data_IF_266357071907
#
_entry.id   IF_266357071907
#
_cell.length_a   1.000
_cell.length_b   1.000
_cell.length_c   1.000
_cell.angle_alpha   90.00
_cell.angle_beta   90.00
_cell.angle_gamma   90.00
#
_symmetry.space_group_name_H-M   'P 1'
#
loop_
_entity.id
_entity.type
_entity.pdbx_description
1 polymer ?
#
# COMPACT_ATOMS: atom_id res chain seq x y z
N UNK A 1 8.96 49.93 8.65
CA UNK A 1 9.23 48.40 9.61
C UNK A 1 8.59 47.88 7.72
N UNK A 2 9.98 47.08 6.83
CA UNK A 2 9.12 46.04 5.84
C UNK A 2 8.01 45.25 6.18
N UNK A 3 7.02 45.58 5.91
CA UNK A 3 5.98 44.46 5.63
C UNK A 3 5.99 43.72 5.01
N UNK A 4 5.83 42.35 5.01
CA UNK A 4 5.72 41.21 4.02
C UNK A 4 4.09 40.91 3.70
N UNK A 5 3.66 40.82 2.81
CA UNK A 5 2.51 40.55 2.23
C UNK A 5 2.37 38.84 2.29
N UNK A 6 1.10 38.66 2.59
CA UNK A 6 0.69 36.59 2.29
C UNK A 6 1.63 36.29 1.22
N UNK A 7 1.31 36.89 -0.05
CA UNK A 7 1.58 36.75 -1.46
C UNK A 7 3.68 36.57 -1.28
N UNK A 8 3.98 37.77 -0.69
CA UNK A 8 5.69 37.35 -0.33
C UNK A 8 6.29 36.44 0.38
N UNK A 9 5.00 35.81 1.81
CA UNK A 9 5.46 35.20 2.49
C UNK A 9 5.63 33.85 2.01
N UNK A 10 4.18 33.57 0.87
CA UNK A 10 4.47 31.91 -0.08
C UNK A 10 5.39 32.14 -1.31
N UNK A 11 5.70 33.17 -1.83
CA UNK A 11 6.93 33.38 -2.81
C UNK A 11 8.37 33.06 -2.18
N UNK A 12 8.86 33.47 -0.95
CA UNK A 12 9.49 33.22 0.02
C UNK A 12 9.82 31.71 0.40
N UNK A 13 8.84 31.31 1.02
CA UNK A 13 8.34 29.86 1.09
C UNK A 13 8.96 28.95 0.21
N UNK A 14 7.79 29.09 -0.57
CA UNK A 14 8.85 28.62 -2.18
C UNK A 14 10.04 28.44 -2.72
N UNK A 15 10.74 29.33 -2.40
CA UNK A 15 12.03 29.62 -2.59
C UNK A 15 13.23 29.15 -1.86
N UNK A 16 12.80 29.23 -0.95
CA UNK A 16 13.57 28.57 0.19
C UNK A 16 13.26 26.70 0.14
N UNK A 17 11.91 26.52 0.01
CA UNK A 17 12.12 25.08 -0.55
C UNK A 17 12.92 24.36 -1.77
N UNK A 18 12.96 25.33 -2.90
CA UNK A 18 13.29 25.32 -4.19
C UNK A 18 14.77 24.94 -3.79
N UNK A 19 15.24 26.13 -3.25
CA UNK A 19 16.90 26.44 -3.15
C UNK A 19 17.55 25.88 -1.93
N UNK A 20 18.25 24.98 -2.42
CA UNK A 20 20.03 24.89 -1.37
C UNK A 20 21.04 25.56 -1.05
N UNK A 21 20.99 26.41 -2.00
CA UNK A 21 21.95 27.72 -2.19
C UNK A 21 21.55 28.96 -1.07
N UNK A 22 22.08 29.10 -0.49
CA UNK A 22 22.01 29.91 0.83
C UNK A 22 22.45 31.61 0.57
N UNK A 23 23.47 31.52 -0.16
CA UNK A 23 24.10 32.91 -0.44
C UNK A 23 22.87 33.27 -1.51
N UNK A 24 22.75 32.91 -2.46
CA UNK A 24 21.86 32.60 -3.70
C UNK A 24 20.08 33.91 -3.37
N UNK A 25 20.14 32.82 -2.18
CA UNK A 25 18.72 33.03 -1.20
C UNK A 25 19.03 34.48 -0.60
N UNK A 26 20.16 35.17 0.00
CA UNK A 26 20.47 35.90 0.68
C UNK A 26 20.14 36.86 -0.36
N UNK A 27 21.33 37.08 -1.68
CA UNK A 27 21.18 38.11 -2.63
C UNK A 27 19.50 38.39 -3.27
N UNK A 28 18.75 37.19 -3.24
CA UNK A 28 17.59 37.35 -4.13
C UNK A 28 16.51 38.53 -3.18
N UNK A 29 16.73 37.99 -1.65
CA UNK A 29 15.73 38.59 -0.54
C UNK A 29 16.09 40.04 -0.85
N UNK A 30 17.58 40.22 -0.15
CA UNK A 30 18.04 41.73 -0.36
C UNK A 30 17.14 42.33 -2.04
N UNK A 31 17.13 41.67 -2.88
CA UNK A 31 17.09 42.38 -3.87
C UNK A 31 15.46 42.46 -4.34
N UNK A 32 14.67 41.89 -3.82
CA UNK A 32 13.39 41.54 -4.21
C UNK A 32 12.75 42.53 -3.09
N UNK A 33 13.25 42.60 -1.66
CA UNK A 33 12.65 43.24 -0.28
C UNK A 33 13.70 43.80 0.13
N UNK A 34 13.46 45.26 -0.73
CA UNK A 34 14.60 46.17 -0.20
C UNK A 34 14.32 46.77 1.50
N UNK A 35 13.02 46.85 2.02
CA UNK A 35 13.06 47.57 3.00
C UNK A 35 13.03 46.03 4.09
N UNK A 36 13.32 45.19 4.00
CA UNK A 36 13.58 43.99 5.06
C UNK A 36 14.60 44.28 5.71
N UNK A 37 14.60 44.44 7.17
CA UNK A 37 16.13 44.58 7.84
C UNK A 37 16.79 43.06 7.75
N UNK A 38 17.83 43.71 7.76
CA UNK A 38 19.40 42.99 7.95
C UNK A 38 19.16 41.36 8.23
N UNK A 39 18.41 41.96 9.78
CA UNK A 39 18.30 40.45 10.89
C UNK A 39 17.31 39.57 10.27
N UNK A 40 16.42 40.33 9.78
CA UNK A 40 15.09 39.32 9.42
C UNK A 40 15.58 38.72 7.95
N UNK A 41 16.68 39.13 7.12
CA UNK A 41 16.89 38.45 6.60
C UNK A 41 18.09 37.09 6.41
N UNK A 42 18.53 37.49 7.73
CA UNK A 42 19.74 36.61 8.18
C UNK A 42 18.44 35.41 8.89
N UNK A 43 17.41 35.70 9.69
CA UNK A 43 16.99 34.84 9.91
C UNK A 43 15.84 34.04 8.84
N UNK A 44 15.49 34.57 7.82
CA UNK A 44 14.48 33.60 6.99
C UNK A 44 15.87 32.65 5.82
N UNK A 45 16.91 33.38 5.90
CA UNK A 45 18.10 32.23 5.05
C UNK A 45 18.72 31.25 5.95
N UNK A 46 18.20 31.23 7.15
CA UNK A 46 18.69 29.57 8.28
C UNK A 46 17.20 28.73 7.79
N UNK A 47 16.09 29.39 7.53
CA UNK A 47 14.88 28.15 7.57
C UNK A 47 15.17 27.24 6.44
N UNK A 48 14.65 26.09 6.41
CA UNK A 48 15.01 25.16 5.65
C UNK A 48 13.32 24.42 5.89
N UNK A 49 12.97 24.12 4.35
CA UNK A 49 11.72 23.37 4.04
C UNK A 49 11.86 22.10 3.25
N UNK A 50 11.35 21.12 3.65
CA UNK A 50 12.01 20.09 2.70
C UNK A 50 10.11 19.34 2.45
N UNK A 51 10.16 18.60 1.06
CA UNK A 51 8.84 17.70 0.64
C UNK A 51 8.06 19.40 0.10
N UNK A 52 6.93 18.66 -0.63
CA UNK A 52 5.56 19.30 -1.13
C UNK A 52 4.68 18.91 -1.19
N UNK A 53 3.41 19.87 -0.83
CA UNK A 53 2.28 19.65 -0.29
C UNK A 53 1.47 18.49 -1.57
N UNK A 54 0.76 18.36 -1.30
CA UNK A 54 -0.10 17.16 -2.87
C UNK A 54 -1.18 18.19 -3.51
N UNK A 55 -1.69 19.77 -2.90
CA UNK A 55 -1.99 20.10 -3.64
C UNK A 55 -1.70 21.28 -4.19
N UNK A 56 -2.17 22.30 -5.11
CA UNK A 56 -1.43 23.39 -5.66
C UNK A 56 -2.35 24.81 -5.00
N UNK A 57 -1.49 25.95 -5.15
CA UNK A 57 -2.38 27.05 -4.96
C UNK A 57 -3.42 27.29 -6.14
N UNK A 58 -3.05 27.08 -7.07
CA UNK A 58 -4.43 27.33 -7.82
C UNK A 58 -5.90 26.52 -7.87
N UNK A 59 -5.49 24.93 -7.11
CA UNK A 59 -6.54 24.38 -6.50
C UNK A 59 -7.32 25.43 -5.57
N UNK A 60 -6.61 25.72 -4.33
CA UNK A 60 -7.10 25.85 -3.44
C UNK A 60 -7.44 27.31 -3.31
N UNK A 61 -7.08 28.24 -4.24
CA UNK A 61 -7.41 29.62 -4.22
C UNK A 61 -7.95 30.24 -5.18
N UNK A 62 -7.50 29.50 -6.39
CA UNK A 62 -7.69 30.11 -7.86
C UNK A 62 -9.31 29.11 -8.40
N UNK A 63 -9.80 28.16 -7.56
CA UNK A 63 -11.27 27.00 -8.21
C UNK A 63 -12.08 27.92 -7.16
N UNK A 64 -12.98 28.16 -8.01
CA UNK A 64 -14.55 28.52 -7.57
C UNK A 64 -15.47 27.94 -8.33
N UNK A 65 -16.46 28.04 -7.37
CA UNK A 65 -17.92 27.33 -7.55
C UNK A 65 -18.45 28.26 -9.07
N UNK A 66 -19.27 26.73 -9.69
CA UNK A 66 -19.35 27.22 -11.41
C UNK A 66 -21.29 26.74 -10.93
N UNK A 67 -21.60 27.69 -11.28
CA UNK A 67 -22.94 27.74 -11.31
C UNK A 67 -23.34 26.78 -12.42
N UNK A 68 -23.81 25.74 -12.50
CA UNK A 68 -24.18 24.78 -13.34
C UNK A 68 -25.27 25.13 -14.84
N UNK A 69 -26.32 25.71 -13.78
CA UNK A 69 -27.57 26.39 -14.98
C UNK A 69 -26.97 27.79 -15.93
N UNK A 70 -26.20 28.58 -14.89
CA UNK A 70 -25.99 29.50 -15.57
C UNK A 70 -25.06 30.31 -16.41
N UNK A 71 -23.52 28.97 -16.16
CA UNK A 71 -22.32 29.10 -16.20
C UNK A 71 -21.17 30.26 -15.43
N UNK A 72 -22.18 30.50 -14.22
CA UNK A 72 -21.63 31.95 -13.83
C UNK A 72 -20.57 31.19 -12.74
N UNK A 73 -19.78 32.22 -12.42
CA UNK A 73 -18.50 31.70 -11.52
C UNK A 73 -18.70 32.52 -10.33
N UNK A 74 -18.86 31.64 -8.95
CA UNK A 74 -19.14 31.96 -7.89
C UNK A 74 -17.63 33.36 -7.51
N UNK A 75 -18.30 33.87 -6.13
CA UNK A 75 -17.02 34.82 -5.78
C UNK A 75 -16.21 33.86 -4.35
N UNK A 76 -16.18 32.19 -4.36
CA UNK A 76 -15.57 31.76 -3.35
C UNK A 76 -14.94 31.16 -3.35
N UNK A 77 -12.98 30.82 -3.47
CA UNK A 77 -12.25 29.73 -3.26
C UNK A 77 -12.51 28.67 -2.44
N UNK A 78 -12.42 27.40 -3.15
CA UNK A 78 -12.17 26.49 -2.25
C UNK A 78 -11.82 26.70 0.03
N UNK A 79 -10.79 27.54 -0.52
CA UNK A 79 -10.34 28.00 0.83
C UNK A 79 -11.66 28.21 1.75
N UNK A 80 -11.82 29.77 1.03
CA UNK A 80 -12.71 30.65 1.58
C UNK A 80 -14.40 29.84 1.95
N UNK A 81 -14.39 28.81 1.17
CA UNK A 81 -15.61 27.73 1.44
C UNK A 81 -15.31 26.98 3.03
N UNK A 82 -13.76 26.50 2.62
CA UNK A 82 -13.61 25.62 4.11
C UNK A 82 -13.57 26.23 4.77
N UNK A 83 -13.46 27.88 5.08
CA UNK A 83 -13.41 28.93 6.36
C UNK A 83 -14.73 29.11 6.96
N UNK A 84 -15.30 29.43 5.56
CA UNK A 84 -16.82 29.72 5.97
C UNK A 84 -17.84 28.49 6.77
N UNK A 85 -17.54 27.44 6.29
CA UNK A 85 -18.64 26.52 6.36
C UNK A 85 -17.65 25.04 6.74
N UNK A 86 -18.19 24.42 7.83
CA UNK A 86 -17.73 22.92 8.22
C UNK A 86 -17.96 21.48 7.22
N UNK A 87 -17.27 22.34 6.09
CA UNK A 87 -17.49 21.28 5.27
C UNK A 87 -15.50 21.06 4.85
N UNK A 88 -15.60 19.61 4.38
CA UNK A 88 -14.50 19.14 4.02
C UNK A 88 -13.93 19.18 2.35
N UNK A 89 -12.51 19.47 2.22
CA UNK A 89 -12.46 19.47 0.75
C UNK A 89 -12.95 18.35 -0.53
N UNK A 90 -13.11 17.07 0.63
CA UNK A 90 -13.51 15.89 -0.32
C UNK A 90 -15.46 16.54 -0.80
N UNK A 91 -15.77 16.46 0.17
CA UNK A 91 -17.48 17.33 0.19
C UNK A 91 -17.78 18.24 -0.58
N UNK A 92 -16.55 19.48 -0.62
CA UNK A 92 -16.71 20.53 -2.10
C UNK A 92 -16.32 19.92 -3.05
N UNK A 93 -15.72 18.90 -3.60
CA UNK A 93 -15.33 18.20 -5.02
C UNK A 93 -16.36 17.37 -4.83
N UNK A 94 -17.17 17.03 -4.48
CA UNK A 94 -18.76 16.68 -5.24
C UNK A 94 -19.44 16.90 -6.24
N UNK A 95 -20.28 16.78 -6.52
CA UNK A 95 -21.38 17.22 -7.74
C UNK A 95 -22.00 18.41 -6.87
N UNK A 96 -22.00 18.77 -5.90
CA UNK A 96 -22.93 19.09 -5.24
C UNK A 96 -22.51 20.89 -5.29
N UNK A 97 -21.26 21.37 -5.38
CA UNK A 97 -21.07 22.83 -5.18
C UNK A 97 -20.14 23.28 -6.60
N UNK A 98 -20.60 22.53 -7.82
CA UNK A 98 -19.82 23.50 -8.85
C UNK A 98 -18.01 23.31 -9.06
N UNK A 99 -17.43 23.48 -7.93
CA UNK A 99 -15.96 23.36 -8.23
C UNK A 99 -15.57 22.55 -9.07
N UNK A 100 -16.06 21.01 -8.84
CA UNK A 100 -15.58 19.72 -10.15
C UNK A 100 -16.13 20.20 -11.36
N UNK A 101 -16.82 21.02 -11.92
CA UNK A 101 -17.10 21.39 -13.01
C UNK A 101 -15.86 22.34 -13.38
N UNK A 102 -15.85 23.24 -12.57
CA UNK A 102 -14.64 24.32 -13.01
C UNK A 102 -13.20 23.35 -13.22
N UNK A 103 -12.70 22.64 -12.38
CA UNK A 103 -11.94 21.86 -12.72
C UNK A 103 -11.84 21.01 -13.67
N UNK A 104 -12.50 20.73 -14.21
CA UNK A 104 -13.13 19.86 -15.39
C UNK A 104 -12.92 21.01 -16.71
N UNK A 105 -13.24 21.68 -16.47
CA UNK A 105 -12.95 22.85 -17.54
C UNK A 105 -11.51 23.41 -17.53
N UNK A 106 -11.26 23.86 -16.47
CA UNK A 106 -9.57 24.26 -16.70
C UNK A 106 -8.37 22.93 -16.85
N UNK A 107 -8.74 21.79 -16.40
CA UNK A 107 -8.29 20.71 -17.13
C UNK A 107 -8.47 20.20 -19.05
N UNK A 108 -9.45 20.75 -19.26
CA UNK A 108 -9.88 20.51 -20.76
C UNK A 108 -9.19 21.56 -21.45
N UNK A 109 -9.12 22.95 -21.07
CA UNK A 109 -8.09 23.85 -21.33
C UNK A 109 -6.94 23.84 -21.40
N UNK A 110 -6.33 23.35 -20.11
CA UNK A 110 -4.95 22.34 -20.42
C UNK A 110 -4.53 21.55 -21.75
N UNK A 111 -5.38 20.73 -21.41
CA UNK A 111 -5.04 19.21 -22.33
C UNK A 111 -5.29 19.63 -24.02
N UNK A 112 -5.94 21.12 -24.01
CA UNK A 112 -6.33 21.37 -25.74
C UNK A 112 -4.91 22.42 -26.29
N UNK A 113 -4.08 22.99 -24.80
CA UNK A 113 -3.32 23.41 -25.56
C UNK A 113 -1.90 22.47 -25.56
N UNK A 114 -1.74 21.53 -24.36
CA UNK A 114 -0.71 20.67 -23.70
C UNK A 114 -1.50 19.02 -24.03
N UNK A 115 -1.71 18.59 -24.94
CA UNK A 115 -2.44 17.61 -25.40
C UNK A 115 -1.72 16.20 -24.59
N UNK A 116 -2.13 15.80 -23.62
CA UNK A 116 -1.14 14.45 -23.12
C UNK A 116 -0.82 13.73 -24.64
N UNK A 117 0.41 13.37 -24.69
CA UNK A 117 0.80 13.02 -26.20
C UNK A 117 0.21 11.76 -25.90
N UNK A 118 0.84 10.53 -27.01
CA UNK A 118 0.21 8.98 -27.30
C UNK A 118 0.21 8.69 -25.57
N UNK A 119 -1.05 7.49 -25.97
CA UNK A 119 -1.28 6.68 -24.79
C UNK A 119 -0.27 5.92 -23.80
N UNK A 120 0.80 6.01 -24.46
CA UNK A 120 1.83 5.35 -23.66
C UNK A 120 2.86 6.77 -22.62
N UNK A 121 2.44 7.96 -22.97
CA UNK A 121 2.74 9.47 -22.63
C UNK A 121 1.86 9.40 -21.01
N UNK A 122 0.06 9.01 -21.32
CA UNK A 122 -0.32 9.27 -20.00
C UNK A 122 -0.57 8.10 -19.48
N UNK A 123 0.00 6.58 -19.77
CA UNK A 123 0.51 5.77 -18.71
C UNK A 123 1.67 6.31 -18.09
N UNK A 124 2.93 6.65 -19.06
CA UNK A 124 3.72 6.84 -17.85
C UNK A 124 3.37 7.99 -16.82
N UNK A 125 3.02 9.07 -16.60
CA UNK A 125 2.33 10.03 -15.98
C UNK A 125 1.17 9.50 -14.82
N UNK A 126 0.28 8.15 -15.07
CA UNK A 126 -0.23 7.64 -14.02
C UNK A 126 1.06 6.39 -13.64
N UNK A 127 2.38 6.57 -13.32
CA UNK A 127 3.11 5.71 -13.48
C UNK A 127 3.27 4.38 -13.25
N UNK A 128 2.50 3.63 -14.24
CA UNK A 128 2.26 2.37 -14.38
C UNK A 128 3.50 1.78 -15.28
N UNK A 129 3.74 0.66 -14.53
CA UNK A 129 5.24 0.18 -14.98
C UNK A 129 5.09 -0.33 -16.39
N UNK A 130 6.52 -0.52 -17.04
CA UNK A 130 6.93 -0.37 -18.47
C UNK A 130 6.36 -1.84 -19.24
N UNK A 131 6.59 -2.52 -18.47
CA UNK A 131 5.72 -4.07 -18.89
C UNK A 131 4.36 -4.12 -18.91
N UNK A 132 3.73 -3.57 -17.86
CA UNK A 132 1.83 -3.16 -17.64
C UNK A 132 1.74 -2.25 -18.89
N UNK A 133 2.66 -1.19 -18.91
CA UNK A 133 2.01 -0.28 -19.79
C UNK A 133 1.98 -0.88 -21.57
N UNK A 134 2.91 -1.42 -22.11
CA UNK A 134 3.07 -2.88 -23.16
C UNK A 134 1.48 -3.15 -23.21
N UNK A 135 1.23 -3.93 -21.92
CA UNK A 135 0.16 -5.32 -22.17
C UNK A 135 -1.04 -3.93 -22.58
N UNK A 136 -1.35 -2.86 -21.44
CA UNK A 136 -2.26 -1.98 -21.63
C UNK A 136 -2.25 -1.38 -23.52
N UNK A 137 -1.25 -1.30 -24.13
CA UNK A 137 -1.30 -0.73 -25.50
C UNK A 137 -1.97 -1.52 -26.02
N UNK A 138 -1.20 -2.90 -26.12
CA UNK A 138 -1.29 -4.03 -26.83
C UNK A 138 -3.36 -4.37 -26.60
N UNK A 139 -3.87 -4.24 -26.34
CA UNK A 139 -5.53 -4.68 -25.59
C UNK A 139 -5.93 -3.23 -25.89
N UNK A 140 -5.77 -1.98 -25.72
CA UNK A 140 -5.93 -0.74 -27.11
C UNK A 140 -6.41 -1.20 -28.47
N UNK A 141 -4.91 -1.68 -28.92
CA UNK A 141 -5.04 -1.93 -30.29
C UNK A 141 -5.93 -3.20 -30.62
N UNK A 142 -6.09 -4.06 -29.80
CA UNK A 142 -6.80 -5.29 -30.21
C UNK A 142 -8.19 -4.68 -30.52
N UNK A 143 -8.52 -4.50 -29.02
CA UNK A 143 -9.99 -3.23 -28.99
C UNK A 143 -10.41 -2.58 -30.22
N UNK A 144 -9.13 -1.57 -30.81
CA UNK A 144 -9.46 -0.75 -31.70
C UNK A 144 -9.68 -1.67 -33.39
N UNK A 145 -8.85 -2.86 -33.06
CA UNK A 145 -9.07 -3.58 -34.78
C UNK A 145 -10.46 -4.96 -34.64
N UNK A 146 -10.51 -4.92 -33.48
CA UNK A 146 -11.99 -5.65 -32.90
C UNK A 146 -13.10 -4.89 -33.38
N UNK A 147 -13.39 -3.47 -33.40
CA UNK A 147 -14.28 -2.58 -33.34
C UNK A 147 -14.08 -2.45 -35.23
N UNK A 148 -13.03 -2.46 -35.85
CA UNK A 148 -12.93 -2.25 -37.44
C UNK A 148 -12.84 -3.15 -37.61
N UNK A 149 -13.13 -4.56 -37.49
CA UNK A 149 -13.67 -5.70 -38.47
C UNK A 149 -15.46 -6.10 -37.47
N UNK A 150 -15.68 -5.83 -36.77
CA UNK A 150 -17.13 -5.91 -36.50
C UNK A 150 -17.89 -4.91 -36.24
N UNK A 151 -17.79 -3.65 -36.93
CA UNK A 151 -18.15 -2.65 -37.16
C UNK A 151 -18.84 -1.85 -35.86
N UNK A 152 -19.07 -2.28 -34.41
CA UNK A 152 -19.75 -2.50 -33.43
C UNK A 152 -18.47 -2.18 -32.31
N UNK A 153 -19.61 -1.37 -31.17
CA UNK A 153 -18.32 -1.03 -30.62
C UNK A 153 -18.83 -2.05 -29.18
N UNK A 154 -17.97 -2.79 -28.48
CA UNK A 154 -18.63 -3.85 -27.54
C UNK A 154 -19.15 -3.78 -26.26
N UNK A 155 -20.20 -4.28 -26.35
CA UNK A 155 -21.36 -3.98 -24.98
C UNK A 155 -20.66 -3.95 -23.50
N UNK A 156 -19.27 -4.56 -23.08
CA UNK A 156 -18.82 -5.18 -22.25
C UNK A 156 -17.58 -5.36 -22.66
N UNK A 157 -16.06 -5.02 -21.79
CA UNK A 157 -15.03 -5.39 -21.92
C UNK A 157 -14.34 -5.56 -20.37
N UNK A 158 -14.25 -6.81 -20.30
CA UNK A 158 -13.79 -7.37 -19.11
C UNK A 158 -11.86 -7.40 -19.05
N UNK A 159 -11.80 -6.96 -18.32
CA UNK A 159 -9.99 -7.05 -18.05
C UNK A 159 -9.28 -7.56 -16.84
N UNK A 160 -8.72 -8.64 -17.04
CA UNK A 160 -8.24 -9.21 -15.80
C UNK A 160 -6.65 -8.81 -16.00
N UNK A 161 -6.17 -8.45 -14.78
CA UNK A 161 -4.58 -8.37 -15.07
C UNK A 161 -3.94 -8.79 -14.26
N UNK A 162 -3.11 -10.18 -14.66
CA UNK A 162 -2.46 -11.20 -14.04
C UNK A 162 -1.66 -10.57 -12.85
N UNK A 163 -1.59 -11.17 -11.63
CA UNK A 163 -0.79 -10.61 -9.95
C UNK A 163 0.71 -10.77 -10.50
N UNK A 164 1.19 -9.28 -11.36
CA UNK A 164 3.18 -9.10 -11.60
C UNK A 164 3.41 -8.83 -10.32
N UNK A 165 4.71 -9.26 -10.34
CA UNK A 165 5.26 -8.53 -8.69
C UNK A 165 5.71 -6.96 -8.79
N UNK A 166 5.60 -6.73 -7.41
CA UNK A 166 6.16 -5.29 -7.57
C UNK A 166 6.83 -4.93 -8.18
N UNK A 167 6.64 -3.39 -8.45
CA UNK A 167 7.73 -2.98 -9.43
C UNK A 167 9.01 -2.75 -8.18
N UNK A 168 9.06 -2.33 -6.77
CA UNK A 168 9.60 -2.47 -5.57
C UNK A 168 10.63 -3.63 -5.70
N UNK A 169 10.25 -4.96 -5.92
CA UNK A 169 10.84 -6.38 -6.02
C UNK A 169 11.82 -6.43 -7.08
N UNK A 170 11.15 -5.47 -7.84
CA UNK A 170 12.17 -5.75 -9.15
C UNK A 170 13.74 -4.77 -8.94
N UNK A 171 14.94 -6.13 -9.03
CA UNK A 171 16.38 -5.98 -8.71
C UNK A 171 16.97 -5.50 -7.06
N UNK A 172 15.92 -6.25 -6.37
CA UNK A 172 16.05 -6.36 -5.15
C UNK A 172 16.29 -8.33 -4.98
N UNK A 173 17.33 -8.32 -4.46
CA UNK A 173 17.65 -9.45 -4.19
C UNK A 173 17.14 -10.15 -2.99
N UNK A 174 16.13 -11.02 -3.50
CA UNK A 174 15.13 -11.53 -2.47
C UNK A 174 16.24 -12.78 -1.29
N UNK A 175 16.10 -12.47 -0.40
CA UNK A 175 16.60 -13.11 0.92
C UNK A 175 16.17 -14.38 0.41
N UNK A 176 16.92 -15.60 0.66
CA UNK A 176 16.46 -17.16 0.12
C UNK A 176 15.98 -17.31 1.45
N UNK A 177 14.84 -18.24 1.47
CA UNK A 177 14.45 -18.66 2.89
C UNK A 177 15.47 -19.03 3.67
N UNK A 178 16.36 -19.59 3.55
CA UNK A 178 17.80 -20.25 4.27
C UNK A 178 17.94 -19.00 4.87
N UNK A 179 18.28 -18.22 4.35
CA UNK A 179 18.69 -16.69 5.12
C UNK A 179 17.91 -15.90 6.10
N UNK A 180 16.74 -15.99 5.24
CA UNK A 180 15.58 -15.48 6.67
C UNK A 180 15.37 -16.07 7.85
N UNK A 181 15.32 -17.58 7.90
CA UNK A 181 15.29 -18.78 8.94
C UNK A 181 16.57 -18.59 9.86
N UNK A 182 17.96 -18.58 9.39
CA UNK A 182 19.40 -18.13 9.87
C UNK A 182 18.66 -16.99 10.85
N UNK A 183 18.47 -15.66 10.07
CA UNK A 183 18.44 -14.52 10.78
C UNK A 183 17.49 -14.75 11.90
N UNK A 184 16.35 -15.58 11.59
CA UNK A 184 15.01 -15.58 12.97
C UNK A 184 15.67 -16.29 13.87
N UNK A 185 16.40 -17.56 13.82
CA UNK A 185 17.15 -18.15 14.48
C UNK A 185 17.93 -17.08 15.41
N UNK A 186 18.94 -16.63 14.80
CA UNK A 186 19.63 -15.46 15.51
C UNK A 186 18.90 -14.48 16.87
N UNK A 187 17.92 -13.50 16.57
CA UNK A 187 16.35 -13.13 16.90
C UNK A 187 16.33 -14.08 18.18
N UNK A 188 16.24 -15.45 17.62
CA UNK A 188 15.17 -16.07 18.96
C UNK A 188 15.89 -16.89 20.15
N UNK A 189 17.25 -16.30 20.21
CA UNK A 189 18.02 -17.13 21.50
C UNK A 189 17.21 -16.57 22.78
N UNK A 190 16.55 -15.70 23.12
CA UNK A 190 15.78 -15.40 24.08
C UNK A 190 14.43 -15.78 24.94
N UNK A 191 14.22 -16.48 23.90
CA UNK A 191 12.83 -17.96 24.31
C UNK A 191 12.78 -19.26 23.76
N UNK A 192 14.09 -19.68 22.55
CA UNK A 192 14.58 -20.88 22.15
C UNK A 192 16.16 -21.44 22.92
N UNK A 193 16.00 -22.65 23.19
CA UNK A 193 17.35 -22.68 23.64
C UNK A 193 19.01 -22.96 22.81
N UNK A 194 19.18 -22.68 22.91
CA UNK A 194 20.75 -22.74 21.81
C UNK A 194 20.89 -24.70 21.03
N UNK A 195 20.17 -25.26 22.13
CA UNK A 195 20.42 -27.21 21.96
C UNK A 195 19.37 -27.03 20.95
N UNK A 196 17.96 -26.76 21.14
CA UNK A 196 16.66 -26.16 19.92
C UNK A 196 17.04 -25.64 18.58
N UNK A 197 17.82 -24.79 18.67
CA UNK A 197 18.22 -24.04 17.68
C UNK A 197 19.41 -24.90 16.40
N UNK A 198 20.29 -25.44 17.52
CA UNK A 198 21.33 -26.11 16.81
C UNK A 198 20.92 -27.51 16.06
N UNK A 199 20.07 -28.11 16.76
CA UNK A 199 18.89 -29.36 16.14
C UNK A 199 18.20 -28.81 15.25
N UNK A 200 17.27 -27.68 15.10
CA UNK A 200 16.77 -27.33 13.78
C UNK A 200 17.51 -26.90 12.87
N UNK A 201 18.77 -26.25 13.09
CA UNK A 201 19.95 -25.74 12.13
C UNK A 201 20.77 -27.38 11.65
N UNK A 202 20.44 -28.49 11.93
CA UNK A 202 20.95 -29.41 11.66
C UNK A 202 20.14 -30.27 10.32
N UNK A 203 18.67 -30.10 10.81
CA UNK A 203 17.83 -30.24 9.70
C UNK A 203 17.54 -29.36 8.54
N UNK A 204 17.61 -27.98 8.71
CA UNK A 204 17.57 -26.99 7.78
C UNK A 204 19.24 -27.50 6.57
N UNK A 205 19.93 -27.21 7.37
CA UNK A 205 21.49 -28.54 6.72
C UNK A 205 21.13 -29.39 5.91
N UNK A 206 20.49 -30.03 5.68
CA UNK A 206 20.26 -31.21 5.03
C UNK A 206 19.15 -30.90 4.05
N UNK A 207 18.59 -29.93 4.23
CA UNK A 207 17.41 -29.96 3.30
C UNK A 207 18.09 -28.89 1.99
N UNK A 208 17.82 -29.20 0.57
CA UNK A 208 18.20 -28.59 -0.57
C UNK A 208 17.39 -27.17 -0.77
N UNK A 209 17.94 -26.07 -1.29
CA UNK A 209 17.25 -25.09 -1.48
C UNK A 209 15.56 -25.05 -1.85
N UNK A 210 15.96 -26.26 -3.16
CA UNK A 210 13.81 -26.43 -3.82
C UNK A 210 13.25 -26.88 -2.73
N UNK A 211 13.86 -28.07 -1.68
CA UNK A 211 13.20 -28.10 -0.48
C UNK A 211 12.50 -27.12 0.53
N UNK A 212 12.88 -26.15 0.52
CA UNK A 212 13.01 -25.29 0.94
C UNK A 212 11.98 -24.04 0.43
N UNK A 213 11.55 -24.57 -0.62
CA UNK A 213 10.47 -23.70 -1.41
C UNK A 213 8.93 -24.00 -1.03
N UNK A 214 8.73 -25.74 -0.24
CA UNK A 214 8.04 -26.23 -0.07
C UNK A 214 7.51 -25.22 1.18
N UNK A 215 6.41 -24.88 1.16
CA UNK A 215 6.08 -24.14 1.91
C UNK A 215 5.58 -24.47 3.48
N UNK A 216 5.42 -26.05 3.71
CA UNK A 216 5.46 -27.22 5.06
C UNK A 216 6.58 -26.95 5.34
N UNK A 217 7.71 -27.07 4.92
CA UNK A 217 9.10 -27.30 5.37
C UNK A 217 9.38 -25.89 5.93
N UNK A 218 9.14 -24.73 4.63
CA UNK A 218 9.28 -23.24 5.44
C UNK A 218 8.73 -22.86 6.71
N UNK A 219 6.92 -23.11 7.03
CA UNK A 219 6.46 -23.09 8.02
C UNK A 219 7.14 -23.66 9.07
N UNK A 220 7.50 -25.18 8.59
CA UNK A 220 8.10 -25.53 9.94
C UNK A 220 9.35 -24.98 10.55
N UNK A 221 9.89 -24.84 10.41
CA UNK A 221 11.09 -24.52 10.52
C UNK A 221 10.69 -22.36 10.93
N UNK A 222 10.31 -22.03 10.55
CA UNK A 222 9.43 -20.91 11.44
C UNK A 222 9.00 -20.77 12.56
N UNK A 223 8.31 -22.07 12.74
CA UNK A 223 7.91 -22.06 13.51
C UNK A 223 8.58 -23.07 14.66
N UNK A 224 9.93 -22.87 14.51
CA UNK A 224 10.61 -23.97 15.20
C UNK A 224 10.39 -25.29 15.99
N UNK A 225 9.94 -25.95 14.89
CA UNK A 225 9.37 -27.47 14.48
C UNK A 225 7.96 -27.41 15.51
N UNK A 226 7.18 -26.60 16.35
CA UNK A 226 6.12 -26.85 16.82
C UNK A 226 4.84 -26.49 16.12
N UNK A 227 3.93 -27.11 16.42
CA UNK A 227 2.69 -27.03 15.77
C UNK A 227 1.48 -26.07 16.59
N UNK A 228 1.05 -25.13 15.44
CA UNK A 228 0.43 -23.81 16.41
C UNK A 228 -0.89 -23.84 17.24
N UNK A 229 -1.11 -25.30 16.92
CA UNK A 229 -2.34 -25.36 17.34
C UNK A 229 -2.58 -26.45 19.25
N UNK A 230 -1.29 -26.90 19.32
CA UNK A 230 -0.95 -27.92 20.23
C UNK A 230 0.04 -27.26 20.73
N UNK A 231 1.45 -26.96 20.26
CA UNK A 231 2.51 -26.47 21.00
C UNK A 231 3.53 -27.75 21.14
N UNK A 232 3.14 -29.11 20.51
CA UNK A 232 3.86 -30.51 20.32
C UNK A 232 4.67 -30.22 19.61
N UNK A 233 5.70 -31.11 19.18
CA UNK A 233 6.88 -31.27 18.46
C UNK A 233 6.39 -31.81 17.29
N UNK A 234 6.84 -30.80 15.98
CA UNK A 234 6.37 -31.71 15.18
C UNK A 234 7.59 -32.88 14.35
N UNK A 235 7.25 -33.91 14.16
CA UNK A 235 7.94 -34.79 13.40
C UNK A 235 8.38 -34.66 12.11
N UNK A 236 9.92 -33.80 12.01
CA UNK A 236 10.91 -33.51 10.78
C UNK A 236 10.53 -34.71 9.80
N UNK A 237 10.84 -36.04 10.49
CA UNK A 237 11.12 -36.89 9.13
C UNK A 237 9.44 -37.36 8.14
N UNK A 238 8.18 -37.00 9.45
CA UNK A 238 7.11 -37.31 8.66
C UNK A 238 6.56 -35.87 8.26
N UNK A 239 7.00 -34.95 7.57
CA UNK A 239 6.88 -33.42 7.09
C UNK A 239 6.34 -33.95 5.91
N UNK A 240 7.28 -35.02 5.02
CA UNK A 240 6.93 -35.48 3.64
C UNK A 240 5.29 -36.08 3.68
N UNK A 241 5.10 -36.63 4.49
CA UNK A 241 3.87 -37.18 4.73
C UNK A 241 2.53 -36.40 5.05
N UNK A 242 1.70 -36.35 4.04
CA UNK A 242 0.22 -35.51 3.41
C UNK A 242 -0.60 -35.83 4.73
N UNK A 243 -0.06 -37.16 5.67
CA UNK A 243 -1.69 -37.26 6.21
C UNK A 243 -1.41 -36.90 7.82
N UNK A 244 -0.57 -36.58 7.97
CA UNK A 244 0.08 -35.79 9.57
C UNK A 244 -0.30 -34.40 10.27
N UNK A 245 0.21 -33.51 9.09
CA UNK A 245 0.25 -32.19 8.99
C UNK A 245 -0.01 -31.73 8.31
N UNK A 246 -0.89 -30.41 8.42
CA UNK A 246 -1.36 -29.46 7.46
C UNK A 246 -0.81 -28.01 7.59
N UNK A 247 -1.06 -27.49 6.40
CA UNK A 247 -1.25 -25.70 6.56
C UNK A 247 -2.47 -25.92 6.23
N UNK A 248 -2.99 -24.87 7.86
CA UNK A 248 -4.27 -24.42 7.75
C UNK A 248 -4.24 -22.97 7.50
N UNK A 249 -5.20 -22.52 7.21
CA UNK A 249 -5.36 -20.55 6.98
C UNK A 249 -6.62 -20.84 8.59
N UNK A 250 -5.36 -19.41 8.82
CA UNK A 250 -6.36 -19.19 10.33
C UNK A 250 -7.23 -18.18 10.29
N UNK A 251 -7.23 -17.19 9.18
CA UNK A 251 -8.53 -16.97 8.60
C UNK A 251 -9.55 -17.85 7.29
N UNK A 252 -10.34 -18.86 7.64
CA UNK A 252 -10.74 -19.47 6.50
C UNK A 252 -10.89 -18.46 5.35
N UNK A 253 -10.60 -20.17 4.40
CA UNK A 253 -10.51 -19.34 2.93
C UNK A 253 -11.84 -19.16 2.62
N UNK A 254 -12.94 -19.84 3.53
CA UNK A 254 -14.65 -19.47 2.81
C UNK A 254 -14.92 -18.50 3.02
N UNK A 255 -14.48 -17.43 3.78
CA UNK A 255 -14.57 -16.15 4.83
C UNK A 255 -13.33 -15.22 3.53
N UNK A 256 -12.23 -15.54 3.54
CA UNK A 256 -11.36 -14.32 2.70
C UNK A 256 -10.22 -15.22 1.73
N UNK A 257 -10.04 -14.78 0.79
CA UNK A 257 -8.92 -15.27 -0.51
C UNK A 257 -7.62 -15.05 0.20
N UNK A 258 -7.21 -15.11 1.21
CA UNK A 258 -5.60 -14.75 1.41
C UNK A 258 -4.97 -15.88 1.60
N UNK A 259 -3.85 -15.93 0.29
CA UNK A 259 -2.94 -17.48 0.47
C UNK A 259 -1.25 -17.06 0.90
N UNK A 260 -1.70 -15.65 1.42
CA UNK A 260 -0.29 -15.41 2.27
C UNK A 260 0.17 -15.66 2.80
N UNK A 261 1.37 -16.14 3.72
CA UNK A 261 2.42 -16.26 4.49
C UNK A 261 1.65 -15.89 6.23
N UNK A 262 1.22 -14.92 5.90
CA UNK A 262 0.96 -14.36 7.25
C UNK A 262 -0.86 -15.17 7.81
N UNK A 263 -1.46 -15.70 6.84
CA UNK A 263 -2.16 -16.15 7.31
C UNK A 263 -2.04 -18.05 7.09
N UNK A 264 -1.23 -18.62 6.99
CA UNK A 264 -0.95 -19.89 6.85
C UNK A 264 -0.13 -19.95 8.14
N UNK A 265 -0.53 -21.09 8.65
CA UNK A 265 -0.05 -22.14 10.13
C UNK A 265 0.47 -23.70 9.61
N UNK A 266 1.28 -24.16 10.36
CA UNK A 266 1.37 -25.53 10.05
C UNK A 266 0.77 -26.28 11.58
N UNK A 267 -0.02 -26.69 11.36
CA UNK A 267 -0.43 -28.14 12.62
C UNK A 267 -0.93 -29.32 12.06
N UNK A 268 -1.20 -30.37 13.39
CA UNK A 268 -1.13 -31.44 13.04
C UNK A 268 -2.94 -31.69 12.20
N UNK A 269 -2.79 -32.37 11.50
CA UNK A 269 -4.09 -32.84 10.72
C UNK A 269 -5.68 -32.71 11.05
N UNK A 270 -5.36 -33.51 12.42
CA UNK A 270 -6.62 -33.52 13.50
C UNK A 270 -7.00 -32.32 13.84
N UNK A 271 -5.82 -31.85 14.15
CA UNK A 271 -6.60 -30.08 14.86
C UNK A 271 -7.09 -29.14 13.89
N UNK A 272 -6.67 -29.58 12.65
CA UNK A 272 -7.06 -28.85 11.35
C UNK A 272 -8.22 -28.91 11.15
N UNK A 273 -8.71 -30.02 11.17
CA UNK A 273 -10.23 -30.77 11.02
C UNK A 273 -10.82 -30.30 11.89
N UNK A 274 -10.47 -30.62 13.29
CA UNK A 274 -11.33 -30.07 14.59
C UNK A 274 -11.92 -28.52 15.03
N UNK A 275 -11.00 -27.63 13.58
CA UNK A 275 -10.97 -25.96 13.92
C UNK A 275 -11.83 -25.98 12.85
N UNK A 276 -11.69 -26.82 11.58
CA UNK A 276 -12.78 -26.60 10.40
C UNK A 276 -12.96 -24.90 9.73
N UNK A 277 -13.70 -24.49 9.14
CA UNK A 277 -13.71 -23.51 8.62
C UNK A 277 -14.05 -21.88 9.90
N UNK A 278 -14.33 -22.70 11.45
CA UNK A 278 -14.49 -21.91 12.42
C UNK A 278 -13.35 -20.88 13.09
N UNK A 279 -13.50 -19.65 12.65
CA UNK A 279 -13.32 -18.24 13.24
C UNK A 279 -14.09 -17.53 14.10
N UNK A 280 -13.30 -17.11 15.35
CA UNK A 280 -11.80 -17.02 15.52
C UNK A 280 -11.42 -19.09 16.33
N UNK A 281 -10.10 -18.52 16.83
CA UNK A 281 -9.85 -19.88 16.80
C UNK A 281 -10.22 -20.49 18.50
N UNK A 282 -10.54 -21.63 18.64
CA UNK A 282 -11.55 -21.96 19.84
C UNK A 282 -10.73 -21.25 21.37
N UNK A 283 -11.18 -20.84 22.28
CA UNK A 283 -10.30 -20.28 23.45
C UNK A 283 -9.51 -20.79 23.96
N UNK A 284 -9.68 -22.37 24.31
CA UNK A 284 -8.93 -23.03 24.58
C UNK A 284 -7.52 -23.49 24.28
N UNK A 285 -7.31 -23.15 23.01
CA UNK A 285 -6.14 -22.70 21.86
C UNK A 285 -5.40 -22.00 21.87
N UNK A 286 -6.37 -20.99 21.86
CA UNK A 286 -5.99 -19.41 22.03
C UNK A 286 -4.73 -19.17 23.18
N UNK A 287 -5.66 -19.43 24.70
CA UNK A 287 -5.58 -19.48 25.73
C UNK A 287 -3.82 -20.54 25.84
N UNK A 288 -4.03 -21.74 25.84
CA UNK A 288 -2.52 -22.37 25.68
C UNK A 288 -1.22 -22.21 24.74
N UNK A 289 -1.74 -21.84 23.61
CA UNK A 289 -0.73 -21.17 22.98
C UNK A 289 -0.46 -19.66 22.89
N UNK A 290 -1.08 -18.72 23.56
CA UNK A 290 -1.06 -17.35 23.01
C UNK A 290 0.85 -16.86 23.37
N UNK A 291 1.24 -17.61 24.56
CA UNK A 291 2.88 -17.52 25.13
C UNK A 291 3.60 -18.49 24.01
N UNK A 292 3.60 -18.65 23.33
CA UNK A 292 4.11 -19.50 21.80
C UNK A 292 3.87 -18.38 20.72
N UNK A 293 2.84 -18.28 20.61
CA UNK A 293 2.72 -16.99 19.15
C UNK A 293 2.82 -15.57 19.46
N UNK A 294 3.16 -15.48 21.17
CA UNK A 294 3.78 -13.84 21.06
C UNK A 294 5.22 -13.54 21.14
N UNK A 295 5.98 -15.24 21.26
CA UNK A 295 7.43 -15.37 21.31
C UNK A 295 7.56 -15.69 19.69
N UNK A 296 6.41 -15.82 18.93
CA UNK A 296 7.16 -16.44 17.70
C UNK A 296 6.97 -15.44 16.68
N UNK A 297 5.14 -14.55 17.24
CA UNK A 297 4.86 -13.79 15.91
C UNK A 297 4.90 -11.96 16.68
N UNK A 298 5.63 -11.86 18.03
CA UNK A 298 5.20 -10.41 18.08
C UNK A 298 6.76 -10.22 19.25
N UNK A 299 7.74 -10.81 18.54
CA UNK A 299 9.12 -10.41 19.28
C UNK A 299 9.54 -8.70 18.67
N UNK A 300 9.25 -7.89 17.52
CA UNK A 300 9.53 -6.66 17.21
C UNK A 300 7.82 -5.82 16.61
N UNK A 301 7.62 -5.37 17.40
CA UNK A 301 6.05 -4.67 17.16
C UNK A 301 6.61 -3.84 16.12
N UNK A 302 7.82 -3.28 15.47
CA UNK A 302 8.15 -2.90 14.52
C UNK A 302 7.86 -3.88 13.39
N UNK A 303 7.82 -4.96 13.17
CA UNK A 303 7.62 -5.57 12.05
C UNK A 303 6.02 -6.36 11.77
N UNK A 304 5.83 -5.67 10.85
CA UNK A 304 4.10 -5.59 10.56
C UNK A 304 4.07 -7.13 9.89
N UNK A 305 4.84 -7.48 9.66
CA UNK A 305 4.44 -9.08 8.94
C UNK A 305 4.02 -9.93 10.29
N UNK A 306 5.23 -10.14 11.17
CA UNK A 306 4.73 -10.86 12.11
C UNK A 306 3.22 -10.05 13.33
N UNK A 307 3.48 -9.21 13.31
CA UNK A 307 2.21 -8.45 14.10
C UNK A 307 0.82 -8.52 13.49
N UNK A 308 0.56 -8.97 12.26
CA UNK A 308 -0.44 -9.28 11.40
C UNK A 308 -0.90 -10.60 12.10
N UNK A 309 0.30 -11.59 11.77
CA UNK A 309 -0.23 -13.12 11.99
C UNK A 309 -0.54 -13.37 13.40
N UNK A 310 -0.25 -12.61 14.08
CA UNK A 310 -0.13 -12.79 15.70
C UNK A 310 -1.46 -12.10 16.13
N UNK A 311 -2.11 -11.33 15.31
CA UNK A 311 -3.07 -10.47 15.83
C UNK A 311 -4.26 -11.74 15.02
N UNK A 312 -4.72 -11.90 14.25
CA UNK A 312 -5.23 -12.97 13.37
C UNK A 312 -5.14 -14.72 14.35
N UNK A 313 -4.35 -14.69 15.15
CA UNK A 313 -4.16 -15.86 15.73
C UNK A 313 -4.50 -16.08 17.46
N UNK A 314 -4.39 -14.74 17.90
CA UNK A 314 -5.08 -14.11 19.02
C UNK A 314 -6.54 -13.69 19.02
N UNK A 315 -6.84 -12.99 17.96
CA UNK A 315 -8.21 -12.44 18.16
C UNK A 315 -9.27 -13.07 18.68
N UNK A 316 -10.24 -12.77 19.15
CA UNK A 316 -11.12 -13.57 20.15
C UNK A 316 -12.90 -12.83 19.38
N UNK A 317 -12.89 -12.11 18.41
CA UNK A 317 -14.19 -11.56 17.69
C UNK A 317 -14.30 -12.30 16.62
N UNK A 318 -15.53 -12.84 16.30
CA UNK A 318 -16.29 -12.72 14.65
C UNK A 318 -15.80 -11.67 13.95
N UNK A 319 -15.45 -12.29 12.67
CA UNK A 319 -15.71 -10.62 11.72
C UNK A 319 -17.13 -9.99 11.88
N UNK A 320 -16.81 -8.26 11.83
CA UNK A 320 -18.53 -7.52 11.32
C UNK A 320 -18.66 -7.88 9.90
N UNK A 321 -19.95 -7.78 10.07
CA UNK A 321 -20.10 -7.97 8.76
C UNK A 321 -19.93 -6.60 7.68
N UNK A 322 -19.38 -5.47 7.74
CA UNK A 322 -18.44 -4.63 7.37
C UNK A 322 -17.10 -5.10 7.31
N UNK A 323 -16.55 -5.93 7.68
CA UNK A 323 -15.33 -6.70 7.51
C UNK A 323 -15.80 -7.85 6.38
N UNK A 324 -16.65 -8.25 6.42
CA UNK A 324 -17.18 -9.35 5.85
C UNK A 324 -17.57 -8.72 4.31
N UNK A 325 -17.93 -8.19 4.08
CA UNK A 325 -18.24 -6.83 2.80
C UNK A 325 -16.94 -6.24 2.12
N UNK A 326 -16.45 -5.87 2.80
CA UNK A 326 -15.06 -5.29 2.94
C UNK A 326 -13.73 -6.00 2.51
N UNK A 327 -14.14 -7.69 2.57
CA UNK A 327 -13.52 -8.72 2.14
C UNK A 327 -13.72 -9.14 0.41
N UNK A 328 -15.65 -8.83 0.51
CA UNK A 328 -16.02 -8.94 -1.02
C UNK A 328 -15.20 -7.87 -1.89
N UNK A 329 -15.84 -6.55 -1.24
CA UNK A 329 -15.08 -5.42 -2.47
C UNK A 329 -13.93 -5.84 -2.81
N UNK A 330 -12.82 -5.78 -1.65
CA UNK A 330 -11.72 -6.67 -2.18
C UNK A 330 -11.61 -7.43 -3.23
N UNK A 331 -12.86 -8.63 -3.54
CA UNK A 331 -12.40 -9.51 -4.33
C UNK A 331 -13.14 -9.11 -5.76
N UNK A 332 -14.16 -8.38 -5.35
CA UNK A 332 -14.88 -7.86 -6.73
C UNK A 332 -14.25 -6.73 -7.17
N UNK A 333 -13.67 -5.78 -6.96
CA UNK A 333 -12.94 -4.55 -7.04
C UNK A 333 -11.30 -4.82 -7.18
N UNK A 334 -11.28 -4.82 -8.64
CA UNK A 334 -9.40 -4.84 -8.68
C UNK A 334 -9.06 -3.40 -8.31
N UNK A 335 -8.78 -3.47 -7.07
CA UNK A 335 -7.85 -1.93 -6.10
C UNK A 335 -6.44 -1.57 -6.83
N UNK A 336 -5.55 -2.54 -7.92
CA UNK A 336 -4.60 -1.89 -8.22
C UNK A 336 -4.28 -0.63 -9.26
N UNK A 337 -3.69 0.03 -9.14
CA UNK A 337 -2.90 1.45 -10.06
C UNK A 337 -3.96 0.79 -11.68
N UNK A 338 -2.84 -0.35 -11.60
CA UNK A 338 -2.97 -0.97 -13.19
C UNK A 338 -4.48 -1.02 -13.88
N UNK A 339 -5.23 -1.48 -13.49
CA UNK A 339 -6.00 -1.88 -13.49
C UNK A 339 -7.34 -0.61 -13.58
N UNK A 340 -6.82 -0.07 -12.69
CA UNK A 340 -7.25 1.24 -12.65
C UNK A 340 -7.36 2.35 -13.43
N UNK A 341 -5.88 2.36 -14.04
CA UNK A 341 -5.39 3.01 -15.46
C UNK A 341 -6.24 2.49 -16.70
N UNK A 342 -6.22 1.25 -16.79
CA UNK A 342 -7.00 0.40 -18.17
C UNK A 342 -8.45 0.71 -18.16
N UNK A 343 -9.17 1.13 -17.11
CA UNK A 343 -10.29 1.23 -16.71
C UNK A 343 -11.16 2.70 -17.10
N UNK A 344 -9.51 3.71 -16.85
CA UNK A 344 -9.58 4.79 -17.16
C UNK A 344 -9.36 5.30 -18.82
N UNK A 345 -8.77 4.58 -19.34
CA UNK A 345 -8.12 4.35 -20.57
C UNK A 345 -9.40 3.85 -21.92
#
# INVERSE_FOLDING_TARGET
NGFLSENDVERIIERITVTTDKPRLVSWLKAEYSDLPAEDIRYISRLSYKDYGRLSAKLLTGCYELDTNTSEIGGRSIIDFMWAENINLMQILSDSYGYKSFIEEENKKYYTINPTGSIAQTLREMYVSPSVSRAIIRTMEIVKELRKITKKDPDKIFVEMARGGKPEEKGKRTSSRREQIEKLYDSAKAFVSDEDISHLRSQLGSLSDEQLRSEKYYLYFIQFGKCMYSGEAIDFSRLGDNHCYDIDHIFPQSKINDDSLHNKVLVKSQLNGEKSDDYPIKAEIRNKMHLLWKNLFYRDPKNPTDKVKYERLTRSTPFTEDELAGFIERQLVETRQSTKAVATL
#
